data_IF_044927586052
#
_entry.id   IF_044927586052
#
_cell.length_a   1.000
_cell.length_b   1.000
_cell.length_c   1.000
_cell.angle_alpha   90.00
_cell.angle_beta   90.00
_cell.angle_gamma   90.00
#
_symmetry.space_group_name_H-M   'P 1'
#
loop_
_entity.id
_entity.type
_entity.pdbx_description
1 polymer ?
#
# COMPACT_ATOMS: atom_id res chain seq x y z
N UNK A 1 -11.67 -13.97 -17.26
CA UNK A 1 -10.14 -14.69 -17.64
C UNK A 1 -8.88 -13.71 -17.35
N UNK A 2 -8.73 -13.43 -18.05
CA UNK A 2 -6.81 -11.92 -18.00
C UNK A 2 -7.35 -11.48 -16.71
N UNK A 3 -8.49 -10.58 -16.45
CA UNK A 3 -8.74 -9.77 -15.54
C UNK A 3 -8.30 -10.58 -14.03
N UNK A 4 -9.07 -12.08 -14.37
CA UNK A 4 -9.24 -12.78 -12.63
C UNK A 4 -7.84 -13.32 -12.40
N UNK A 5 -6.80 -13.64 -12.98
CA UNK A 5 -6.00 -13.54 -13.18
C UNK A 5 -4.99 -13.05 -12.27
N UNK A 6 -5.24 -11.79 -12.93
CA UNK A 6 -4.45 -10.02 -12.43
C UNK A 6 -5.28 -10.32 -11.27
N UNK A 7 -6.19 -10.35 -11.02
CA UNK A 7 -6.94 -9.85 -9.38
C UNK A 7 -5.91 -10.97 -8.27
N UNK A 8 -6.10 -12.29 -9.03
CA UNK A 8 -5.21 -13.17 -7.96
C UNK A 8 -3.60 -13.05 -7.69
N UNK A 9 -3.04 -12.54 -8.92
CA UNK A 9 -1.50 -12.16 -8.72
C UNK A 9 -1.28 -10.77 -7.75
N UNK A 10 -2.51 -10.34 -7.72
CA UNK A 10 -2.46 -8.88 -6.75
C UNK A 10 -3.05 -8.79 -5.37
N UNK A 11 -4.08 -9.79 -5.17
CA UNK A 11 -4.23 -10.70 -4.14
C UNK A 11 -3.32 -11.39 -3.50
N UNK A 12 -2.58 -11.90 -3.98
CA UNK A 12 -1.05 -12.84 -3.35
C UNK A 12 -0.08 -12.22 -3.09
N UNK A 13 0.18 -10.98 -3.92
CA UNK A 13 0.63 -9.79 -3.69
C UNK A 13 0.20 -9.24 -2.34
N UNK A 14 -0.92 -9.09 -1.48
CA UNK A 14 -1.13 -8.13 -0.72
C UNK A 14 -1.01 -8.64 0.71
N UNK A 15 -1.25 -10.17 0.40
CA UNK A 15 -1.12 -11.49 1.62
C UNK A 15 0.60 -11.16 1.66
N UNK A 16 1.16 -11.73 1.07
CA UNK A 16 2.69 -11.16 0.95
C UNK A 16 3.10 -10.14 2.04
N UNK A 17 2.85 -8.41 1.04
CA UNK A 17 2.91 -7.64 1.61
C UNK A 17 2.39 -7.19 3.09
N UNK A 18 0.83 -7.53 3.56
CA UNK A 18 1.01 -7.87 5.08
C UNK A 18 2.03 -8.66 5.53
N UNK A 19 1.65 -9.69 5.23
CA UNK A 19 3.20 -10.78 5.66
C UNK A 19 4.53 -10.01 6.29
N UNK A 20 4.87 -9.76 5.68
CA UNK A 20 6.12 -8.71 5.57
C UNK A 20 6.00 -7.76 6.57
N UNK A 21 5.10 -6.75 6.57
CA UNK A 21 4.65 -5.97 7.55
C UNK A 21 4.66 -6.40 8.95
N UNK A 22 3.87 -7.63 9.01
CA UNK A 22 3.15 -8.40 10.13
C UNK A 22 4.91 -8.74 10.87
N UNK A 23 5.61 -9.77 9.82
CA UNK A 23 6.87 -10.59 10.69
C UNK A 23 8.31 -9.60 10.96
N UNK A 24 7.99 -8.58 10.10
CA UNK A 24 9.23 -7.59 10.14
C UNK A 24 9.03 -6.37 11.07
N UNK A 25 8.16 -5.98 11.57
CA UNK A 25 7.33 -5.05 12.45
C UNK A 25 7.32 -3.76 11.64
N UNK A 26 7.86 -3.68 10.00
CA UNK A 26 7.61 -2.00 9.74
C UNK A 26 6.68 -1.52 9.69
N UNK A 27 6.72 -0.27 10.01
CA UNK A 27 5.85 0.99 10.73
C UNK A 27 4.38 1.60 9.25
N UNK A 28 4.46 0.53 8.23
CA UNK A 28 3.71 0.37 7.34
C UNK A 28 2.17 -0.38 8.24
N UNK A 29 1.89 -0.68 9.50
CA UNK A 29 0.97 -1.15 9.87
C UNK A 29 0.95 -0.28 11.18
N UNK A 30 1.50 0.87 11.14
CA UNK A 30 1.38 1.88 12.44
C UNK A 30 1.28 3.58 11.48
N UNK A 31 0.89 4.48 12.10
CA UNK A 31 0.98 5.79 11.68
C UNK A 31 1.17 6.62 13.27
N UNK A 32 1.60 7.51 13.32
CA UNK A 32 1.79 8.12 14.41
C UNK A 32 1.33 9.46 14.47
N UNK A 33 0.33 10.04 14.99
CA UNK A 33 0.16 11.62 14.89
C UNK A 33 -0.11 12.24 15.66
N UNK A 34 0.34 13.60 16.09
CA UNK A 34 0.32 14.75 16.55
C UNK A 34 -1.16 15.31 17.05
N UNK A 35 -2.03 14.71 18.34
CA UNK A 35 -3.34 15.64 18.50
C UNK A 35 -2.79 16.55 19.81
N UNK A 36 -3.24 17.62 19.44
CA UNK A 36 -2.63 18.80 20.14
C UNK A 36 -4.40 19.12 21.31
N UNK A 37 -3.94 19.15 22.54
CA UNK A 37 -5.30 19.27 23.43
C UNK A 37 -5.06 20.75 24.23
N UNK A 38 -5.93 21.59 24.73
CA UNK A 38 -5.69 22.68 25.08
C UNK A 38 -4.22 23.28 25.64
N UNK A 39 -3.90 22.14 26.79
CA UNK A 39 -2.96 22.26 27.39
C UNK A 39 -1.62 21.30 27.08
N UNK A 40 -1.91 20.30 26.40
CA UNK A 40 -0.81 19.19 25.74
C UNK A 40 -0.75 18.68 25.15
N UNK A 41 0.24 18.20 24.12
CA UNK A 41 0.06 17.24 23.00
C UNK A 41 0.64 16.08 23.25
N UNK A 42 -0.20 15.09 22.22
CA UNK A 42 0.14 13.41 22.74
C UNK A 42 0.49 12.82 21.44
N UNK A 43 1.45 12.15 21.52
CA UNK A 43 1.29 11.01 20.12
C UNK A 43 -0.06 9.72 20.05
N UNK A 44 -0.40 9.91 19.12
CA UNK A 44 -1.70 8.71 19.12
C UNK A 44 -1.10 7.44 17.90
N UNK A 45 -1.20 6.78 18.28
CA UNK A 45 -0.33 5.96 17.52
C UNK A 45 -1.57 4.84 16.44
N UNK A 46 -1.81 4.54 15.28
CA UNK A 46 -3.21 4.03 14.48
C UNK A 46 -2.49 2.62 14.18
N UNK A 47 -3.38 1.73 14.11
CA UNK A 47 -3.23 0.54 13.19
C UNK A 47 -3.74 0.75 11.80
N UNK A 48 -2.74 0.05 10.92
CA UNK A 48 -3.20 0.00 9.24
C UNK A 48 -3.21 -1.47 8.98
N UNK A 49 -4.65 -1.20 8.28
CA UNK A 49 -4.77 -2.61 7.24
C UNK A 49 -4.96 -2.53 5.89
N UNK A 50 -3.66 -3.11 5.41
CA UNK A 50 -4.13 -2.91 3.90
C UNK A 50 -4.95 -3.57 3.08
N UNK A 51 -6.28 -3.32 2.23
CA UNK A 51 -6.83 -3.62 1.56
C UNK A 51 -7.07 -3.37 -0.30
N UNK A 52 -7.37 -4.30 -0.87
CA UNK A 52 -7.50 -3.80 -2.29
C UNK A 52 -9.28 -2.88 -2.01
N UNK A 53 -9.07 -2.09 -3.42
CA UNK A 53 -9.99 -1.32 -3.69
C UNK A 53 -9.75 -1.73 -5.94
N UNK A 54 -11.18 -2.43 -5.61
CA UNK A 54 -11.29 -2.64 -7.55
C UNK A 54 -11.89 -1.86 -8.22
N UNK A 55 -11.50 -1.25 -9.30
CA UNK A 55 -12.49 -0.36 -10.73
C UNK A 55 -12.68 -1.32 -11.94
N UNK A 56 -12.88 -0.96 -12.85
CA UNK A 56 -12.94 -1.67 -14.42
C UNK A 56 -11.42 -1.98 -14.56
N UNK A 57 -10.62 -0.58 -14.48
CA UNK A 57 -9.37 -0.91 -15.17
C UNK A 57 -8.20 -0.58 -14.34
N UNK A 58 -8.60 -0.37 -12.52
CA UNK A 58 -7.75 0.11 -11.64
C UNK A 58 -7.78 -1.32 -10.66
N UNK A 59 -6.48 -0.99 -9.86
CA UNK A 59 -6.41 -1.41 -8.26
C UNK A 59 -5.62 -0.89 -7.73
N UNK A 60 -6.38 -0.17 -6.65
CA UNK A 60 -5.76 0.56 -5.49
C UNK A 60 -5.55 -0.18 -4.33
N UNK A 61 -4.42 -0.38 -4.04
CA UNK A 61 -3.71 -1.10 -2.40
C UNK A 61 -4.11 0.07 -1.60
N UNK A 62 -4.59 0.31 -0.59
CA UNK A 62 -4.49 1.31 0.23
C UNK A 62 -4.43 0.48 1.30
N UNK A 63 -3.82 1.29 2.83
CA UNK A 63 -3.60 1.57 3.87
C UNK A 63 -5.15 2.14 4.90
N UNK A 64 -5.59 1.88 5.29
CA UNK A 64 -6.95 2.34 5.96
C UNK A 64 -6.52 1.99 7.82
N UNK A 65 -6.71 3.02 8.37
CA UNK A 65 -6.48 3.39 9.75
C UNK A 65 -7.94 3.84 10.29
N UNK A 66 -8.39 3.50 11.54
CA UNK A 66 -9.57 3.84 12.18
C UNK A 66 -8.97 4.99 13.12
N UNK A 67 -9.27 6.38 13.28
CA UNK A 67 -9.24 7.23 13.54
C UNK A 67 -10.04 7.34 14.85
N UNK A 68 -11.24 7.38 14.46
CA UNK A 68 -12.55 7.54 15.33
C UNK A 68 -13.37 6.37 14.94
N UNK A 69 -14.74 5.90 15.44
CA UNK A 69 -15.19 4.96 15.48
C UNK A 69 -16.09 4.64 13.82
N UNK A 70 -16.14 6.32 13.61
CA UNK A 70 -17.02 6.29 12.05
C UNK A 70 -16.11 6.74 11.08
N UNK A 71 -14.66 7.60 11.12
CA UNK A 71 -13.53 8.12 10.51
C UNK A 71 -12.62 7.30 9.86
N UNK A 72 -12.65 6.51 8.81
CA UNK A 72 -11.59 5.90 8.33
C UNK A 72 -10.85 6.58 7.51
N UNK A 73 -9.32 6.99 7.72
CA UNK A 73 -8.76 7.75 7.50
C UNK A 73 -7.45 6.48 6.16
N UNK A 74 -7.68 7.14 5.00
CA UNK A 74 -7.43 6.00 3.84
C UNK A 74 -5.99 6.59 3.51
N UNK A 75 -5.11 5.95 3.20
CA UNK A 75 -3.86 6.01 2.20
C UNK A 75 -3.21 5.23 0.89
N UNK A 76 -2.78 5.90 -0.16
CA UNK A 76 -2.83 4.87 -1.21
C UNK A 76 -1.10 4.52 -1.03
N UNK A 77 -0.88 3.45 -1.02
CA UNK A 77 0.37 2.36 -1.48
C UNK A 77 0.72 2.80 -2.88
N UNK A 78 -0.09 1.75 -3.66
CA UNK A 78 0.15 1.18 -5.03
C UNK A 78 -1.04 1.37 -5.45
N UNK A 79 -1.34 2.33 -7.18
CA UNK A 79 -2.59 2.48 -7.23
C UNK A 79 -1.64 1.28 -8.98
N UNK A 80 -2.52 0.60 -9.46
CA UNK A 80 -2.27 -0.12 -10.49
C UNK A 80 -3.34 0.36 -11.45
N UNK A 81 -2.83 0.61 -12.93
CA UNK A 81 -3.79 1.20 -13.82
C UNK A 81 -3.69 0.27 -14.94
N UNK A 82 -4.65 -0.40 -15.49
CA UNK A 82 -4.67 -0.92 -17.05
C UNK A 82 -4.62 0.36 -18.27
N UNK A 83 -3.88 0.50 -18.74
CA UNK A 83 -4.09 1.54 -20.00
C UNK A 83 -3.54 0.50 -21.30
N UNK A 84 -4.80 0.14 -21.76
CA UNK A 84 -4.85 -0.79 -22.74
C UNK A 84 -4.14 -2.45 -22.65
N UNK A 85 -2.88 -2.54 -23.14
CA UNK A 85 -1.89 -3.54 -22.79
C UNK A 85 -0.76 -3.03 -21.91
N UNK A 86 -0.83 -2.04 -21.56
CA UNK A 86 -0.03 -1.37 -20.53
C UNK A 86 -0.55 -1.61 -19.09
N UNK A 87 0.49 -1.66 -18.11
CA UNK A 87 0.19 -1.35 -16.88
C UNK A 87 1.13 -0.51 -16.25
N UNK A 88 0.28 0.44 -15.69
CA UNK A 88 1.33 1.63 -14.56
C UNK A 88 1.21 1.51 -13.66
N UNK A 89 2.22 1.48 -12.67
CA UNK A 89 2.23 1.73 -11.20
C UNK A 89 2.22 3.33 -10.91
N UNK A 90 1.76 3.90 -9.88
CA UNK A 90 1.78 5.25 -9.54
C UNK A 90 1.04 4.48 -7.66
N UNK A 91 2.57 5.70 -7.03
CA UNK A 91 2.29 5.33 -5.58
C UNK A 91 3.44 5.83 -4.61
N UNK A 92 3.39 4.88 -3.83
CA UNK A 92 5.34 5.38 -2.82
C UNK A 92 6.00 4.24 -3.29
N UNK A 93 7.48 4.90 -3.68
CA UNK A 93 8.57 4.30 -3.70
C UNK A 93 8.49 3.83 -5.34
N UNK A 94 7.20 4.26 -6.19
CA UNK A 94 7.26 3.92 -7.39
C UNK A 94 8.19 5.22 -8.64
N UNK A 95 8.84 5.66 -8.21
CA UNK A 95 9.28 6.42 -9.25
C UNK A 95 10.50 5.97 -10.08
N UNK A 96 10.97 4.61 -9.80
CA UNK A 96 11.89 3.81 -10.78
C UNK A 96 10.81 3.28 -12.05
N UNK A 97 9.57 2.81 -11.61
CA UNK A 97 8.78 1.74 -12.27
C UNK A 97 8.08 2.43 -13.65
N UNK A 98 8.59 2.45 -14.64
CA UNK A 98 7.94 3.26 -15.98
C UNK A 98 6.47 1.82 -16.70
N UNK A 99 5.62 2.33 -17.33
CA UNK A 99 4.53 1.77 -18.02
C UNK A 99 5.45 0.39 -18.42
N UNK A 100 4.82 -0.66 -18.30
CA UNK A 100 5.23 -2.06 -18.86
C UNK A 100 4.15 -2.78 -19.27
N UNK A 101 4.49 -4.06 -19.82
CA UNK A 101 3.25 -4.80 -20.36
C UNK A 101 2.46 -5.66 -18.98
N UNK A 102 1.46 -5.94 -19.59
CA UNK A 102 0.11 -6.48 -18.30
C UNK A 102 1.08 -8.14 -17.90
N UNK A 103 2.01 -8.68 -19.03
CA UNK A 103 2.89 -9.66 -18.83
C UNK A 103 3.47 -9.98 -17.62
N UNK A 104 4.04 -8.78 -17.09
CA UNK A 104 5.28 -8.85 -15.98
C UNK A 104 4.59 -7.91 -15.05
N UNK A 105 3.28 -7.87 -14.69
CA UNK A 105 3.17 -7.40 -13.51
C UNK A 105 3.29 -7.90 -12.26
N UNK A 106 3.28 -9.65 -12.42
CA UNK A 106 4.11 -10.63 -11.15
C UNK A 106 5.48 -9.73 -11.05
N UNK A 107 6.72 -9.75 -11.67
CA UNK A 107 8.16 -9.48 -11.71
C UNK A 107 7.75 -7.82 -10.88
N UNK A 108 7.02 -7.22 -11.50
CA UNK A 108 7.43 -5.87 -11.34
C UNK A 108 6.52 -5.51 -9.87
N UNK A 109 5.74 -6.24 -9.46
CA UNK A 109 4.94 -6.54 -7.97
C UNK A 109 5.99 -6.90 -7.06
N UNK A 110 6.76 -8.09 -7.66
CA UNK A 110 8.17 -8.56 -6.64
C UNK A 110 8.94 -7.89 -6.31
N UNK A 111 9.44 -6.68 -7.57
CA UNK A 111 10.67 -5.89 -7.67
C UNK A 111 9.71 -5.21 -6.60
N UNK A 112 8.63 -4.46 -6.65
CA UNK A 112 8.35 -3.10 -5.12
C UNK A 112 8.03 -3.70 -4.20
N UNK A 113 7.74 -5.05 -3.82
CA UNK A 113 7.92 -5.78 -2.53
C UNK A 113 9.19 -5.68 -2.27
N UNK A 114 10.61 -6.13 -2.59
CA UNK A 114 11.78 -5.75 -2.45
C UNK A 114 12.19 -4.35 -2.36
N UNK A 115 12.25 -3.34 -3.06
CA UNK A 115 11.95 -1.99 -2.61
C UNK A 115 11.46 -2.42 -1.03
N UNK A 116 9.83 -2.32 -1.17
CA UNK A 116 9.54 -1.98 0.44
C UNK A 116 10.12 -2.89 1.58
N UNK A 117 10.53 -3.59 1.61
CA UNK A 117 11.64 -5.00 2.51
C UNK A 117 13.14 -4.16 2.69
N UNK A 118 13.50 -2.97 1.34
CA UNK A 118 14.77 -1.99 1.79
C UNK A 118 14.61 -0.36 2.79
N UNK A 119 13.38 -0.30 2.64
CA UNK A 119 12.88 0.84 3.56
C UNK A 119 13.05 0.94 5.02
N UNK A 120 13.49 1.70 5.66
CA UNK A 120 13.54 1.80 7.11
C UNK A 120 12.28 1.39 7.56
N UNK A 121 12.64 1.16 9.11
CA UNK A 121 11.32 0.84 9.60
C UNK A 121 9.90 1.83 10.02
N UNK A 122 10.74 3.48 10.31
CA UNK A 122 9.78 4.32 10.31
C UNK A 122 9.33 4.96 8.96
N UNK A 123 9.40 4.96 8.23
CA UNK A 123 9.46 5.43 6.48
C UNK A 123 8.08 5.77 6.96
N UNK A 124 6.72 5.53 7.36
CA UNK A 124 5.60 6.41 7.59
C UNK A 124 5.44 6.65 8.67
N UNK A 125 5.70 6.52 10.09
CA UNK A 125 5.35 7.00 11.22
C UNK A 125 5.43 8.73 11.14
N UNK A 126 6.40 9.12 10.52
CA UNK A 126 6.83 10.62 10.43
C UNK A 126 6.13 11.32 9.21
N UNK A 127 5.46 10.82 8.52
CA UNK A 127 4.46 11.38 7.24
C UNK A 127 2.87 11.62 7.79
#
# INVERSE_FOLDING_TARGET
>A
MENEKIDKIIIDFLEEFNHMCTTTRKDFLIRERIVTYEHSSSVKRYNITHQIRRKKNEWLIEGVSTVFWIFKKRFPLLRINRINDKIRFTGVFTSSFLDFDITLIESQLKEYLEICKKQPEDVFAKS
#
